data_IF_063073099868
#
_entry.id   IF_063073099868
#
_cell.length_a   1.000
_cell.length_b   1.000
_cell.length_c   1.000
_cell.angle_alpha   90.00
_cell.angle_beta   90.00
_cell.angle_gamma   90.00
#
_symmetry.space_group_name_H-M   'P 1'
#
loop_
_entity.id
_entity.type
_entity.pdbx_description
1 polymer ?
#
# COMPACT_ATOMS: atom_id res chain seq x y z
N UNK A 1 -0.32 17.19 12.55
CA UNK A 1 -0.89 15.55 12.56
C UNK A 1 -1.58 15.03 11.52
N UNK A 2 -1.74 14.31 11.06
CA UNK A 2 -1.88 13.82 10.11
C UNK A 2 -3.04 12.73 10.40
N UNK A 3 -4.23 13.23 9.94
CA UNK A 3 -5.72 12.82 9.54
C UNK A 3 -5.52 11.14 9.20
N UNK A 4 -6.17 10.16 9.71
CA UNK A 4 -6.13 8.76 9.07
C UNK A 4 -6.52 9.20 8.02
N UNK A 5 -6.95 8.36 6.82
CA UNK A 5 -7.37 7.83 5.28
C UNK A 5 -7.81 7.00 5.17
N UNK A 6 -8.98 6.94 4.31
CA UNK A 6 -9.37 5.68 4.05
C UNK A 6 -9.39 5.87 2.67
N UNK A 7 -9.01 4.67 1.72
CA UNK A 7 -8.90 5.01 0.50
C UNK A 7 -9.55 3.97 -0.59
N UNK A 8 -10.08 3.67 -1.74
CA UNK A 8 -10.52 2.50 -2.50
C UNK A 8 -9.45 2.65 -3.61
N UNK A 9 -8.89 1.93 -4.38
CA UNK A 9 -7.94 1.51 -5.12
C UNK A 9 -8.79 1.08 -6.89
N UNK A 10 -9.47 -0.34 -6.25
CA UNK A 10 -10.17 -0.38 -7.44
C UNK A 10 -9.79 -2.14 -7.91
N UNK A 11 -9.17 -1.65 -9.28
CA UNK A 11 -8.43 -3.10 -10.14
C UNK A 11 -7.07 -2.71 -9.61
N UNK A 12 -5.89 -3.84 -9.83
CA UNK A 12 -4.41 -3.90 -10.01
C UNK A 12 -4.23 -3.12 -11.49
N UNK A 13 -4.60 -2.99 -12.21
CA UNK A 13 -4.87 -2.14 -13.52
C UNK A 13 -4.29 -0.85 -13.58
N UNK A 14 -5.25 -0.18 -12.37
CA UNK A 14 -4.75 1.41 -11.61
C UNK A 14 -4.04 1.78 -12.18
N UNK A 15 -2.92 1.19 -12.43
CA UNK A 15 -1.51 1.91 -12.06
C UNK A 15 -1.67 2.19 -14.00
N UNK A 16 -1.82 1.71 -14.58
CA UNK A 16 -2.04 1.96 -16.05
C UNK A 16 -3.07 2.50 -16.68
N UNK A 17 -4.39 2.25 -15.87
CA UNK A 17 -5.65 3.05 -16.67
C UNK A 17 -5.90 4.52 -16.84
N UNK A 18 -6.06 4.77 -17.40
CA UNK A 18 -6.68 6.66 -17.57
C UNK A 18 -7.70 6.85 -17.18
N UNK A 19 -7.62 6.87 -16.16
CA UNK A 19 -8.86 7.45 -14.74
C UNK A 19 -8.51 8.60 -13.86
N UNK A 20 -9.58 8.93 -13.67
CA UNK A 20 -9.07 10.24 -12.49
C UNK A 20 -8.65 9.73 -11.03
N UNK A 21 -9.43 8.82 -10.70
CA UNK A 21 -8.92 7.99 -9.63
C UNK A 21 -7.76 7.88 -9.32
N UNK A 22 -7.01 7.50 -10.97
CA UNK A 22 -5.30 7.14 -10.95
C UNK A 22 -4.66 8.83 -10.67
N UNK A 23 -5.05 9.71 -10.98
CA UNK A 23 -4.33 10.90 -10.99
C UNK A 23 -4.81 11.47 -9.50
N UNK A 24 -5.87 10.75 -8.61
CA UNK A 24 -5.83 11.39 -7.84
C UNK A 24 -5.08 10.76 -6.66
N UNK A 25 -5.26 9.63 -6.30
CA UNK A 25 -3.59 8.97 -6.02
C UNK A 25 -2.52 8.96 -6.25
N UNK A 26 -2.07 9.56 -7.22
CA UNK A 26 -0.34 9.86 -7.73
C UNK A 26 -0.40 11.19 -6.92
N UNK A 27 -1.41 12.14 -7.13
CA UNK A 27 -1.16 13.53 -6.00
C UNK A 27 -1.76 13.15 -4.50
N UNK A 28 -2.03 12.53 -4.13
CA UNK A 28 -2.16 12.20 -2.86
C UNK A 28 -1.26 12.59 -1.95
N UNK A 29 -0.41 11.53 -2.07
CA UNK A 29 1.08 11.60 -0.91
C UNK A 29 1.79 13.12 -1.39
N UNK A 30 1.39 13.63 -2.43
CA UNK A 30 2.21 15.19 -2.32
C UNK A 30 1.42 16.41 -1.83
N UNK A 31 0.10 16.01 -1.39
CA UNK A 31 -0.83 17.25 -0.81
C UNK A 31 -0.60 17.03 0.58
N UNK A 32 -0.42 15.92 1.19
CA UNK A 32 -0.26 15.43 2.57
C UNK A 32 1.27 15.88 3.34
N UNK A 33 0.97 16.16 4.30
CA UNK A 33 2.67 16.45 5.25
C UNK A 33 3.57 15.13 5.23
N UNK A 34 4.35 15.28 5.17
CA UNK A 34 5.77 13.81 4.60
C UNK A 34 5.40 13.25 6.48
N UNK A 35 4.85 12.01 6.51
CA UNK A 35 4.72 11.29 7.31
C UNK A 35 6.27 10.37 7.65
N UNK A 36 6.39 10.49 8.97
CA UNK A 36 7.56 9.43 9.14
C UNK A 36 7.58 8.02 9.32
N UNK A 37 6.32 7.20 9.69
CA UNK A 37 5.77 6.35 8.69
C UNK A 37 4.16 5.98 8.71
N UNK A 38 3.95 5.12 7.93
CA UNK A 38 2.67 5.21 7.65
C UNK A 38 2.09 3.65 8.21
N UNK A 39 0.79 3.43 8.96
CA UNK A 39 0.17 2.07 8.87
C UNK A 39 -0.57 1.64 8.14
N UNK A 40 -0.95 0.69 7.74
CA UNK A 40 -1.81 0.18 6.64
C UNK A 40 -2.73 -0.62 7.26
N UNK A 41 -3.84 -0.71 7.05
CA UNK A 41 -4.71 -1.66 6.97
C UNK A 41 -5.20 -1.93 5.81
N UNK A 42 -5.31 -3.65 5.64
CA UNK A 42 -5.98 -3.75 4.27
C UNK A 42 -6.50 -5.08 4.10
N UNK A 43 -7.63 -4.85 3.36
CA UNK A 43 -8.25 -6.22 3.48
C UNK A 43 -7.41 -7.40 2.11
N UNK A 44 -6.36 -6.87 2.08
CA UNK A 44 -5.36 -8.07 0.57
C UNK A 44 -4.19 -8.59 1.83
N UNK A 45 -4.29 -8.03 2.87
CA UNK A 45 -3.41 -8.75 4.30
C UNK A 45 -4.15 -9.46 5.63
N UNK A 46 -4.42 -10.52 5.81
CA UNK A 46 -4.86 -11.17 6.47
C UNK A 46 -4.23 -11.76 7.23
N UNK A 47 -4.67 -12.27 8.59
CA UNK A 47 -4.53 -13.10 9.53
C UNK A 47 -5.14 -13.88 10.47
N UNK A 48 -4.62 -14.90 11.08
CA UNK A 48 -5.53 -15.66 11.85
C UNK A 48 -6.13 -15.05 13.05
N UNK A 49 -5.17 -13.88 13.47
CA UNK A 49 -5.00 -13.21 14.81
C UNK A 49 -4.89 -11.90 14.43
N UNK A 50 -5.47 -10.89 15.20
CA UNK A 50 -4.71 -9.58 15.16
C UNK A 50 -3.10 -9.42 15.30
N UNK A 51 -2.62 -8.96 13.49
CA UNK A 51 -0.78 -9.00 13.59
C UNK A 51 -0.46 -7.64 13.16
N UNK A 52 0.62 -7.18 13.40
CA UNK A 52 1.50 -6.56 12.90
C UNK A 52 2.26 -6.51 12.13
N UNK A 53 3.15 -6.44 10.67
CA UNK A 53 4.08 -6.92 9.85
C UNK A 53 4.94 -6.02 10.63
N UNK A 54 6.41 -6.51 10.70
CA UNK A 54 7.36 -6.04 11.86
C UNK A 54 8.67 -6.64 10.97
N UNK A 55 8.90 -6.37 9.18
CA UNK A 55 9.50 -7.04 8.43
C UNK A 55 10.16 -5.67 8.02
N UNK A 56 11.73 -5.18 8.15
CA UNK A 56 12.48 -4.37 7.44
C UNK A 56 12.38 -3.71 6.22
N UNK A 57 12.25 -4.77 5.15
CA UNK A 57 11.77 -3.94 3.46
C UNK A 57 10.46 -5.08 3.20
N UNK A 58 9.73 -4.34 3.04
CA UNK A 58 8.11 -5.19 2.75
C UNK A 58 8.45 -6.08 1.10
N UNK A 59 7.91 -7.22 0.75
CA UNK A 59 8.25 -7.81 -0.55
C UNK A 59 6.59 -7.23 -0.88
N UNK A 60 7.28 -6.98 -2.47
CA UNK A 60 5.49 -6.92 -3.62
C UNK A 60 4.93 -8.20 -3.59
N UNK A 61 3.44 -8.18 -3.01
CA UNK A 61 2.31 -9.58 -3.16
C UNK A 61 1.35 -9.23 -4.57
N UNK A 62 1.08 -10.15 -4.81
CA UNK A 62 0.75 -10.20 -6.41
C UNK A 62 -0.51 -11.38 -6.06
N UNK A 63 -1.14 -10.65 -5.57
CA UNK A 63 -2.73 -11.29 -5.29
C UNK A 63 -3.77 -11.68 -5.70
N UNK A 64 -3.56 -11.50 -7.31
CA UNK A 64 -4.44 -11.53 -8.29
C UNK A 64 -4.03 -12.29 -9.70
N UNK A 65 -5.00 -12.90 -10.06
CA UNK A 65 -4.84 -13.75 -11.76
C UNK A 65 -5.29 -13.15 -12.63
N UNK A 66 -4.81 -13.44 -14.03
CA UNK A 66 -5.77 -13.17 -15.37
C UNK A 66 -5.30 -12.17 -15.91
N UNK A 67 -4.00 -11.22 -14.93
CA UNK A 67 -3.82 -9.95 -15.37
C UNK A 67 -2.23 -9.86 -16.81
N UNK A 68 -2.34 -8.75 -17.23
CA UNK A 68 -0.83 -8.91 -17.82
C UNK A 68 0.47 -8.88 -17.27
N UNK A 69 1.24 -9.31 -18.28
CA UNK A 69 2.68 -9.61 -17.25
C UNK A 69 3.36 -8.63 -16.74
N UNK A 70 2.95 -7.22 -17.13
CA UNK A 70 3.21 -6.13 -16.67
C UNK A 70 2.93 -5.86 -15.04
N UNK A 71 1.90 -6.42 -14.61
CA UNK A 71 1.83 -6.29 -13.07
C UNK A 71 1.99 -6.70 -12.04
N UNK A 72 2.55 -8.17 -12.71
CA UNK A 72 3.33 -9.36 -12.15
C UNK A 72 4.53 -9.09 -11.83
N UNK A 73 5.43 -7.69 -12.49
CA UNK A 73 6.52 -7.13 -13.00
C UNK A 73 6.44 -5.97 -11.78
N UNK A 74 5.57 -5.43 -11.60
CA UNK A 74 6.06 -4.31 -10.65
C UNK A 74 6.13 -4.98 -9.00
N UNK A 75 7.41 -4.01 -8.26
CA UNK A 75 7.50 -3.90 -7.54
C UNK A 75 7.80 -2.34 -6.29
N UNK A 76 7.43 -2.95 -5.04
CA UNK A 76 7.29 -1.86 -4.28
C UNK A 76 7.91 -2.04 -2.41
N UNK A 77 9.07 -2.37 -3.19
CA UNK A 77 10.10 -2.98 -1.67
C UNK A 77 9.85 -1.52 -0.78
N UNK A 78 8.61 -1.53 0.11
CA UNK A 78 8.89 -0.20 0.88
C UNK A 78 9.15 -0.62 2.28
N UNK A 79 10.22 0.21 2.68
CA UNK A 79 11.06 -0.24 3.96
C UNK A 79 10.09 -0.13 5.11
N UNK A 80 9.84 -1.05 5.77
CA UNK A 80 9.28 -0.96 7.00
C UNK A 80 10.00 -0.56 8.55
N UNK A 81 9.12 -0.39 9.58
CA UNK A 81 9.27 0.14 10.67
C UNK A 81 9.38 -1.13 11.97
N UNK A 82 10.11 -2.14 12.10
CA UNK A 82 10.27 -3.14 12.75
C UNK A 82 9.98 -2.10 14.70
N UNK A 83 10.71 -1.09 14.90
CA UNK A 83 10.40 -0.46 16.26
C UNK A 83 9.31 -0.12 16.32
N UNK A 84 8.60 0.74 15.41
CA UNK A 84 7.14 1.14 15.30
C UNK A 84 6.01 -0.23 15.79
N UNK A 85 6.32 -1.07 14.90
CA UNK A 85 5.31 -2.22 14.75
C UNK A 85 5.48 -2.35 16.21
N UNK A 86 6.11 -2.71 16.98
CA UNK A 86 6.77 -3.44 18.48
C UNK A 86 5.46 -2.35 19.41
N UNK A 87 5.23 -1.37 18.55
CA UNK A 87 4.71 0.25 19.84
C UNK A 87 2.58 -0.01 19.62
N UNK A 88 2.58 -0.88 18.32
CA UNK A 88 1.25 -1.07 17.99
C UNK A 88 0.64 -2.30 18.87
#
# INVERSE_FOLDING_TARGET
MISPIFVSHGSPTLLFDDVPARDFLRGLGASLPRPKAILVVSAHWETNIPAVNAVAVNETIHDFGGFPQILFDQRYPAPGDPVLAQRI
#
